data_IF_114136960304
#
_entry.id   IF_114136960304
#
_cell.length_a   1.000
_cell.length_b   1.000
_cell.length_c   1.000
_cell.angle_alpha   90.00
_cell.angle_beta   90.00
_cell.angle_gamma   90.00
#
_symmetry.space_group_name_H-M   'P 1'
#
loop_
_entity.id
_entity.type
_entity.pdbx_description
1 polymer ?
#
# COMPACT_ATOMS: atom_id res chain seq x y z
N UNK A 1 -11.02 -1.55 37.00
CA UNK A 1 -11.68 -0.85 35.97
C UNK A 1 -11.67 -0.78 34.68
N UNK A 2 -10.81 -1.99 33.96
CA UNK A 2 -10.30 -2.49 32.60
C UNK A 2 -11.49 -3.22 31.88
N UNK A 3 -12.56 -3.44 32.24
CA UNK A 3 -13.16 -4.49 31.28
C UNK A 3 -14.54 -3.40 31.00
N UNK A 4 -14.77 -2.07 30.78
CA UNK A 4 -15.42 -0.85 30.12
C UNK A 4 -14.52 -0.04 29.25
N UNK A 5 -13.19 -0.28 28.78
CA UNK A 5 -12.60 0.33 28.02
C UNK A 5 -12.31 -0.79 26.75
N UNK A 6 -12.20 -1.82 27.07
CA UNK A 6 -11.78 -3.46 26.46
C UNK A 6 -13.11 -3.23 25.60
N UNK A 7 -14.47 -3.23 26.07
CA UNK A 7 -15.63 -3.72 26.32
C UNK A 7 -15.85 -2.73 24.65
N UNK A 8 -15.90 -1.23 24.77
CA UNK A 8 -15.40 -0.34 24.05
C UNK A 8 -14.51 -0.40 22.69
N UNK A 9 -13.86 -0.59 22.89
CA UNK A 9 -12.67 -0.59 21.84
C UNK A 9 -13.47 -1.77 20.73
N UNK A 10 -13.55 -3.06 21.46
CA UNK A 10 -13.87 -4.16 20.83
C UNK A 10 -15.29 -3.52 19.97
N UNK A 11 -16.20 -2.92 20.33
CA UNK A 11 -17.56 -2.71 20.07
C UNK A 11 -17.24 -1.95 18.78
N UNK A 12 -16.49 -0.78 18.97
CA UNK A 12 -16.23 0.36 18.15
C UNK A 12 -15.62 -0.74 16.34
N UNK A 13 -14.97 -1.32 16.93
CA UNK A 13 -13.78 -2.13 15.79
C UNK A 13 -15.09 -3.40 15.22
N UNK A 14 -15.76 -3.54 15.65
CA UNK A 14 -16.35 -4.37 14.98
C UNK A 14 -17.62 -4.02 14.71
N UNK A 15 -18.33 -2.68 15.00
CA UNK A 15 -19.01 -1.54 13.84
C UNK A 15 -18.34 -1.00 12.20
N UNK A 16 -17.20 -0.80 13.15
CA UNK A 16 -16.43 -0.38 11.96
C UNK A 16 -16.33 -1.59 11.28
N UNK A 17 -16.15 -2.68 11.11
CA UNK A 17 -15.87 -4.15 10.55
C UNK A 17 -16.98 -4.06 9.29
N UNK A 18 -18.21 -3.92 10.36
CA UNK A 18 -19.62 -4.57 9.55
C UNK A 18 -20.11 -3.46 9.36
N UNK A 19 -19.74 -2.15 9.43
CA UNK A 19 -19.99 -0.86 8.76
C UNK A 19 -19.41 -0.01 8.03
N UNK A 20 -18.44 -0.29 7.48
CA UNK A 20 -17.35 0.46 7.29
C UNK A 20 -17.33 1.74 6.67
N UNK A 21 -18.81 1.82 5.44
CA UNK A 21 -19.29 3.48 5.20
C UNK A 21 -19.65 4.44 5.55
N UNK A 22 -20.37 3.80 7.24
CA UNK A 22 -20.71 4.40 8.40
C UNK A 22 -19.08 5.44 8.96
N UNK A 23 -18.63 4.54 8.22
CA UNK A 23 -17.06 5.29 8.92
C UNK A 23 -16.04 5.91 7.66
N UNK A 24 -16.85 6.17 6.29
CA UNK A 24 -16.03 6.78 5.55
C UNK A 24 -15.05 6.15 5.24
N UNK A 25 -14.60 4.76 5.30
CA UNK A 25 -13.35 4.63 4.82
C UNK A 25 -12.69 4.20 3.83
N UNK A 26 -13.51 3.90 2.52
CA UNK A 26 -13.59 4.09 1.79
C UNK A 26 -13.11 5.27 0.95
N UNK A 27 -14.64 6.45 1.14
CA UNK A 27 -14.72 7.36 0.80
C UNK A 27 -13.25 8.35 0.68
N UNK A 28 -12.66 8.11 2.20
CA UNK A 28 -11.83 9.02 2.73
C UNK A 28 -10.76 8.25 1.79
N UNK A 29 -10.59 7.16 1.50
CA UNK A 29 -9.31 6.55 0.71
C UNK A 29 -9.40 7.46 -0.70
N UNK A 30 -10.19 7.08 -1.23
CA UNK A 30 -10.99 7.68 -2.91
C UNK A 30 -10.64 8.99 -2.78
N UNK A 31 -10.73 9.73 -1.78
CA UNK A 31 -9.97 11.25 -1.85
C UNK A 31 -8.43 11.28 -2.31
N UNK A 32 -7.90 10.12 -2.20
CA UNK A 32 -6.68 10.39 -2.43
C UNK A 32 -6.47 10.17 -3.75
N UNK A 33 -5.46 11.00 -4.05
CA UNK A 33 -5.26 10.83 -5.58
C UNK A 33 -4.33 9.60 -6.62
N UNK A 34 -3.74 9.50 -5.40
CA UNK A 34 -2.75 7.94 -5.50
C UNK A 34 -2.95 6.96 -5.49
N UNK A 35 -4.39 6.44 -5.45
CA UNK A 35 -5.66 5.37 -5.29
C UNK A 35 -6.37 5.35 -5.91
N UNK A 36 -6.26 4.21 -6.66
CA UNK A 36 -7.54 4.21 -7.25
C UNK A 36 -9.02 3.37 -6.85
N UNK A 37 -10.06 3.28 -7.59
CA UNK A 37 -10.96 2.26 -6.91
C UNK A 37 -10.84 0.56 -6.77
N UNK A 38 -9.78 -0.02 -7.73
CA UNK A 38 -9.72 -0.99 -8.31
C UNK A 38 -8.00 -1.35 -6.93
N UNK A 39 -7.83 -0.63 -6.58
CA UNK A 39 -7.08 -1.07 -5.55
C UNK A 39 -7.28 -1.24 -4.10
N UNK A 40 -8.49 -0.80 -4.02
CA UNK A 40 -9.40 -1.14 -2.71
C UNK A 40 -10.21 -2.40 -2.52
N UNK A 41 -9.83 -3.65 -1.64
CA UNK A 41 -10.54 -4.17 -1.68
C UNK A 41 -12.07 -4.61 -1.48
N UNK A 42 -13.03 -5.39 -1.84
CA UNK A 42 -14.14 -5.86 -2.12
C UNK A 42 -14.50 -5.98 -0.38
N UNK A 43 -15.97 -5.18 0.02
CA UNK A 43 -16.55 -5.32 1.30
C UNK A 43 -16.24 -6.58 1.55
N UNK A 44 -16.05 -7.56 1.57
CA UNK A 44 -16.63 -8.54 1.36
C UNK A 44 -15.31 -9.13 2.17
N UNK A 45 -14.43 -8.84 1.56
CA UNK A 45 -12.80 -9.54 1.54
C UNK A 45 -12.19 -8.21 2.76
N UNK A 46 -12.62 -7.23 2.52
CA UNK A 46 -12.21 -6.41 4.02
C UNK A 46 -12.56 -6.84 5.26
N UNK A 47 -13.71 -7.30 5.35
CA UNK A 47 -14.88 -8.16 6.42
C UNK A 47 -14.44 -9.09 6.97
N UNK A 48 -14.00 -9.66 6.21
CA UNK A 48 -13.61 -11.44 6.28
C UNK A 48 -12.05 -11.04 7.07
N UNK A 49 -11.01 -10.23 6.44
CA UNK A 49 -10.12 -10.41 7.28
C UNK A 49 -9.69 -9.55 8.00
N UNK A 50 -10.96 -8.38 9.03
CA UNK A 50 -10.82 -7.86 9.92
C UNK A 50 -11.52 -8.76 11.08
N UNK A 51 -12.30 -9.81 10.91
CA UNK A 51 -13.39 -10.76 11.61
C UNK A 51 -12.06 -11.76 12.25
N UNK A 52 -11.04 -12.24 11.26
CA UNK A 52 -9.91 -12.31 12.14
C UNK A 52 -8.68 -11.96 12.60
N UNK A 53 -8.37 -10.14 12.37
CA UNK A 53 -7.24 -9.22 12.76
C UNK A 53 -8.23 -8.31 13.14
N UNK A 54 -8.45 -8.05 14.56
CA UNK A 54 -9.40 -7.01 15.37
C UNK A 54 -8.84 -5.74 14.81
N UNK A 55 -9.63 -4.55 14.48
CA UNK A 55 -8.79 -3.06 14.05
C UNK A 55 -8.16 -2.90 14.99
N UNK A 56 -8.21 -2.80 16.32
CA UNK A 56 -7.51 -2.28 17.62
C UNK A 56 -6.63 -2.82 18.07
N UNK A 57 -6.14 -3.75 17.07
CA UNK A 57 -4.79 -4.81 17.51
C UNK A 57 -3.87 -4.12 16.33
N UNK A 58 -4.30 -3.35 15.41
CA UNK A 58 -3.02 -2.58 14.58
C UNK A 58 -2.49 -1.36 14.71
N UNK A 59 -1.27 -0.73 14.93
CA UNK A 59 -0.60 -0.06 15.07
C UNK A 59 -0.96 0.99 13.57
N UNK A 60 -0.93 2.68 14.71
CA UNK A 60 -1.48 3.88 13.71
C UNK A 60 -0.43 3.78 13.27
N UNK A 61 -0.57 4.33 11.44
CA UNK A 61 0.03 4.73 10.40
C UNK A 61 1.82 5.55 10.53
N UNK A 62 1.18 6.60 11.35
CA UNK A 62 2.05 7.64 12.21
C UNK A 62 3.15 6.85 13.25
N UNK A 63 2.92 5.81 14.12
CA UNK A 63 3.73 4.79 14.77
C UNK A 63 4.46 3.91 13.69
N UNK A 64 4.66 3.84 12.84
CA UNK A 64 5.25 3.34 11.73
C UNK A 64 6.82 4.40 11.61
N UNK A 65 6.44 5.54 11.36
CA UNK A 65 7.13 6.19 10.89
C UNK A 65 8.32 6.19 12.06
N UNK A 66 9.72 6.53 11.56
CA UNK A 66 10.88 7.15 12.66
C UNK A 66 11.45 8.21 12.09
N UNK A 67 12.34 8.86 12.97
CA UNK A 67 13.03 10.15 13.00
C UNK A 67 13.93 9.86 11.72
N UNK A 68 14.49 8.51 11.61
CA UNK A 68 15.85 7.93 11.16
C UNK A 68 15.58 7.78 9.72
N UNK A 69 14.29 6.72 9.86
CA UNK A 69 14.24 6.08 8.17
C UNK A 69 12.87 7.16 7.53
N UNK A 70 12.62 7.67 8.30
CA UNK A 70 11.19 8.50 7.75
C UNK A 70 9.90 7.58 7.92
N UNK A 71 9.02 7.71 6.94
CA UNK A 71 7.60 7.01 6.82
C UNK A 71 7.74 5.91 5.95
N UNK A 72 7.48 4.44 6.15
CA UNK A 72 7.30 3.44 5.16
C UNK A 72 6.79 3.97 3.74
N UNK A 73 5.39 4.59 3.91
CA UNK A 73 4.79 5.14 2.92
C UNK A 73 5.10 5.65 2.31
N UNK A 74 6.35 7.24 2.61
CA UNK A 74 7.63 8.00 1.45
C UNK A 74 8.14 6.91 0.81
N UNK A 75 8.90 5.99 1.23
CA UNK A 75 9.84 5.09 0.85
C UNK A 75 8.69 4.31 -0.80
N UNK A 76 7.67 4.03 -0.63
CA UNK A 76 6.83 3.45 -1.06
C UNK A 76 6.54 4.17 -2.64
N UNK A 77 6.03 5.70 -2.17
CA UNK A 77 6.27 6.94 -3.56
C UNK A 77 7.56 7.28 -4.13
N UNK A 78 8.13 7.39 -3.10
CA UNK A 78 9.66 7.18 -4.24
C UNK A 78 10.04 5.85 -4.70
N UNK A 79 9.97 4.72 -4.72
CA UNK A 79 10.14 3.68 -5.29
C UNK A 79 9.45 3.19 -6.62
N UNK A 80 8.27 4.21 -6.51
CA UNK A 80 7.26 4.04 -7.37
C UNK A 80 7.26 5.07 -8.67
N UNK A 81 7.62 6.18 -8.01
CA UNK A 81 7.77 7.77 -8.95
C UNK A 81 9.05 7.96 -9.43
N UNK A 82 9.97 7.00 -9.09
CA UNK A 82 11.64 7.12 -9.33
C UNK A 82 12.12 5.95 -9.41
N UNK A 83 12.33 4.98 -8.64
CA UNK A 83 12.99 4.05 -8.77
C UNK A 83 12.73 3.67 -9.72
N UNK A 84 11.51 2.77 -9.81
CA UNK A 84 11.31 1.66 -11.19
C UNK A 84 11.40 2.27 -12.20
N UNK A 85 10.89 3.48 -12.39
CA UNK A 85 11.29 4.07 -13.94
C UNK A 85 12.33 4.28 -14.21
N UNK A 86 13.40 4.59 -13.71
CA UNK A 86 15.12 4.77 -13.82
C UNK A 86 15.21 2.99 -13.89
N UNK A 87 15.09 2.37 -13.32
CA UNK A 87 15.56 0.75 -13.28
C UNK A 87 14.92 0.24 -14.93
N UNK A 88 13.66 0.53 -15.27
CA UNK A 88 13.19 0.29 -16.36
C UNK A 88 13.73 0.92 -17.84
N UNK A 89 14.26 2.04 -17.47
CA UNK A 89 15.38 2.90 -18.21
C UNK A 89 16.70 2.10 -18.28
N UNK A 90 17.14 2.08 -17.90
CA UNK A 90 18.43 1.17 -17.44
C UNK A 90 18.30 -0.07 -18.28
N UNK A 91 17.33 -0.58 -17.90
CA UNK A 91 16.98 -2.06 -18.75
C UNK A 91 16.91 -1.83 -19.90
N UNK A 92 16.36 -1.34 -20.34
CA UNK A 92 15.76 -0.89 -21.68
C UNK A 92 16.94 -0.51 -22.61
N UNK A 93 18.18 0.32 -22.15
CA UNK A 93 19.44 0.81 -22.69
C UNK A 93 20.34 -0.92 -22.84
N UNK A 94 20.47 -1.22 -21.41
CA UNK A 94 20.98 -2.66 -21.45
C UNK A 94 20.44 -3.28 -22.77
N UNK A 95 18.98 -3.48 -23.16
CA UNK A 95 18.94 -4.26 -23.64
C UNK A 95 19.08 -4.06 -25.38
N UNK A 96 18.71 -2.88 -25.52
CA UNK A 96 18.83 -1.99 -26.90
C UNK A 96 20.70 -2.11 -26.97
N UNK A 97 21.37 -2.37 -26.53
CA UNK A 97 23.03 -2.55 -26.32
C UNK A 97 23.48 -3.85 -27.06
N UNK A 98 22.65 -4.82 -26.23
CA UNK A 98 22.95 -5.92 -26.96
C UNK A 98 22.25 -6.56 -28.31
N UNK A 99 21.23 -6.01 -28.84
CA UNK A 99 20.86 -6.03 -29.79
C UNK A 99 21.16 -5.69 -30.90
N UNK A 100 22.10 -4.44 -30.17
CA UNK A 100 23.28 -3.33 -31.57
C UNK A 100 24.44 -4.46 -31.53
N UNK A 101 25.11 -4.68 -30.63
CA UNK A 101 26.22 -5.75 -30.61
C UNK A 101 26.03 -7.28 -30.98
N UNK A 102 24.53 -7.34 -31.55
CA UNK A 102 24.55 -8.89 -32.34
C UNK A 102 24.21 -8.82 -33.44
N UNK A 103 23.87 -7.44 -33.80
CA UNK A 103 23.95 -7.20 -35.33
C UNK A 103 24.67 -6.81 -36.29
N UNK A 104 26.54 -6.98 -35.88
CA UNK A 104 27.47 -7.01 -36.44
C UNK A 104 27.77 -8.03 -37.24
N UNK A 105 27.64 -7.31 -38.54
CA UNK A 105 28.23 -9.13 -39.32
C UNK A 105 29.88 -8.94 -38.94
N UNK A 106 30.29 -10.20 -38.95
CA UNK A 106 31.62 -10.92 -39.13
C UNK A 106 32.26 -10.52 -39.95
N UNK A 107 32.97 -9.80 -39.96
CA UNK A 107 33.70 -9.25 -41.23
C UNK A 107 35.03 -10.27 -41.69
N UNK A 108 34.30 -11.09 -42.85
CA UNK A 108 35.21 -11.82 -43.29
C UNK A 108 36.85 -11.57 -44.37
#
# INVERSE_FOLDING_TARGET
>A
NHKSFFGNRKKVSDDIIEQPQKYHIYEGLSTLTNISRYDLPDPEVYRDFFRLNPVYDFQKLSATCTYFRGCPINRLDVAIAYDLPELVGKYKKSAESVLASADVPSKS
#
